data_IF_758076984133
#
_entry.id   IF_758076984133
#
_cell.length_a   1.000
_cell.length_b   1.000
_cell.length_c   1.000
_cell.angle_alpha   90.00
_cell.angle_beta   90.00
_cell.angle_gamma   90.00
#
_symmetry.space_group_name_H-M   'P 1'
#
loop_
_entity.id
_entity.type
_entity.pdbx_description
1 polymer ?
#
# COMPACT_ATOMS: atom_id res chain seq x y z
N UNK A 1 26.63 -23.45 -22.71
CA UNK A 1 24.73 -23.58 -22.23
C UNK A 1 24.51 -22.90 -21.23
N UNK A 2 25.39 -21.42 -20.98
CA UNK A 2 24.22 -20.90 -20.18
C UNK A 2 23.47 -19.82 -21.11
N UNK A 3 23.49 -19.71 -22.50
CA UNK A 3 23.10 -18.88 -23.60
C UNK A 3 21.44 -19.16 -23.59
N UNK A 4 21.70 -20.64 -24.15
CA UNK A 4 20.15 -21.71 -24.58
C UNK A 4 19.04 -20.79 -23.19
N UNK A 5 19.42 -20.86 -22.01
CA UNK A 5 18.37 -20.79 -21.03
C UNK A 5 17.71 -19.32 -20.75
N UNK A 6 19.15 -18.43 -20.98
CA UNK A 6 18.90 -16.93 -21.20
C UNK A 6 17.59 -16.71 -22.43
N UNK A 7 17.65 -17.07 -23.36
CA UNK A 7 16.27 -16.68 -24.21
C UNK A 7 15.30 -17.49 -24.26
N UNK A 8 14.93 -17.92 -23.50
CA UNK A 8 13.80 -18.90 -23.07
C UNK A 8 12.44 -18.05 -21.97
N UNK A 9 13.26 -17.31 -21.22
CA UNK A 9 13.10 -16.72 -20.34
C UNK A 9 12.54 -15.02 -20.69
N UNK A 10 13.02 -14.87 -21.83
CA UNK A 10 12.79 -12.97 -22.19
C UNK A 10 11.19 -12.72 -22.44
N UNK A 11 10.23 -14.15 -22.52
CA UNK A 11 9.07 -13.84 -23.03
C UNK A 11 7.84 -14.50 -21.71
N UNK A 12 8.39 -14.79 -20.87
CA UNK A 12 7.68 -15.41 -19.95
C UNK A 12 7.00 -14.53 -19.07
N UNK A 13 5.74 -14.38 -18.68
CA UNK A 13 5.10 -13.92 -17.90
C UNK A 13 5.21 -13.63 -16.54
N UNK A 14 5.19 -12.31 -15.79
CA UNK A 14 5.76 -12.24 -14.63
C UNK A 14 4.72 -11.78 -13.90
N UNK A 15 4.50 -12.93 -12.62
CA UNK A 15 3.51 -13.24 -11.72
C UNK A 15 3.44 -11.99 -10.62
N UNK A 16 2.54 -11.29 -10.39
CA UNK A 16 2.55 -10.61 -9.16
C UNK A 16 1.29 -11.17 -8.27
N UNK A 17 1.93 -11.62 -6.91
CA UNK A 17 0.74 -12.12 -6.01
C UNK A 17 0.48 -11.26 -5.01
N UNK A 18 -0.34 -10.37 -4.75
CA UNK A 18 -1.15 -9.64 -3.93
C UNK A 18 -2.44 -10.09 -3.18
N UNK A 19 -2.21 -9.73 -1.86
CA UNK A 19 -3.51 -10.02 -1.10
C UNK A 19 -3.51 -8.74 -0.15
N UNK A 20 -4.95 -8.07 0.08
CA UNK A 20 -5.32 -6.71 0.97
C UNK A 20 -6.07 -5.66 0.65
N UNK A 21 -6.06 -4.77 0.21
CA UNK A 21 -6.85 -3.53 -0.07
C UNK A 21 -6.77 -2.85 -0.99
N UNK A 22 -7.07 -1.59 -1.38
CA UNK A 22 -6.67 -0.88 -2.43
C UNK A 22 -5.28 0.05 -2.28
N UNK A 23 -4.83 0.04 -1.15
CA UNK A 23 -3.59 0.01 -0.52
C UNK A 23 -2.35 -0.20 -0.77
N UNK A 24 -2.36 -1.96 -1.29
CA UNK A 24 -2.10 -3.05 -1.78
C UNK A 24 -1.44 -3.07 -3.19
N UNK A 25 -3.20 -3.15 -3.49
CA UNK A 25 -3.18 -3.28 -4.93
C UNK A 25 -2.45 -2.27 -6.26
N UNK A 26 -2.79 -0.89 -5.72
CA UNK A 26 -2.90 -0.02 -6.85
C UNK A 26 -1.77 0.25 -6.94
N UNK A 27 -0.34 0.31 -5.79
CA UNK A 27 0.87 0.28 -6.27
C UNK A 27 1.38 -1.45 -6.92
N UNK A 28 1.02 -2.13 -6.99
CA UNK A 28 1.37 -3.46 -7.51
C UNK A 28 1.10 -3.47 -9.06
N UNK A 29 -0.70 -2.39 -9.57
CA UNK A 29 -0.53 -1.94 -10.89
C UNK A 29 0.01 -0.99 -11.43
N UNK A 30 0.81 -0.02 -10.76
CA UNK A 30 1.63 0.74 -11.06
C UNK A 30 3.05 0.06 -11.46
N UNK A 31 3.43 -0.85 -10.96
CA UNK A 31 4.98 -1.76 -11.03
C UNK A 31 4.44 -2.52 -12.11
N UNK A 32 3.31 -3.15 -12.54
CA UNK A 32 3.14 -3.93 -13.03
C UNK A 32 3.22 -3.75 -14.67
N UNK A 33 2.51 -2.12 -14.72
CA UNK A 33 2.50 -1.08 -16.03
C UNK A 33 3.81 -0.64 -16.64
N UNK A 34 4.86 -0.39 -15.42
CA UNK A 34 6.26 -0.01 -15.69
C UNK A 34 6.99 -1.10 -15.94
N UNK A 35 6.68 -2.63 -15.69
CA UNK A 35 7.08 -3.58 -16.05
C UNK A 35 6.43 -3.70 -18.13
N UNK A 36 5.64 -3.33 -18.25
CA UNK A 36 5.01 -3.60 -19.39
C UNK A 36 5.37 -2.94 -20.27
N UNK A 37 5.48 -1.40 -20.08
CA UNK A 37 6.70 -0.12 -20.30
C UNK A 37 8.12 -0.47 -20.89
N UNK A 38 8.68 -1.58 -20.34
CA UNK A 38 10.04 -2.02 -20.46
C UNK A 38 9.28 -3.23 -21.74
N UNK A 39 8.38 -4.41 -22.06
CA UNK A 39 7.92 -5.19 -22.71
C UNK A 39 7.84 -6.49 -22.40
N UNK A 40 7.70 -6.56 -20.85
CA UNK A 40 7.28 -7.55 -20.06
C UNK A 40 5.59 -7.77 -20.28
N UNK A 41 5.11 -8.97 -20.14
CA UNK A 41 4.09 -10.00 -19.65
C UNK A 41 3.74 -9.56 -18.20
N UNK A 42 2.64 -9.15 -17.76
CA UNK A 42 2.58 -9.41 -16.48
C UNK A 42 0.98 -9.70 -16.14
N UNK A 43 0.80 -10.78 -15.06
CA UNK A 43 -0.06 -11.37 -14.54
C UNK A 43 -0.23 -10.76 -13.06
N UNK A 44 -1.34 -9.89 -12.75
CA UNK A 44 -1.49 -10.14 -11.54
C UNK A 44 -2.82 -10.79 -11.03
N UNK A 45 -1.99 -11.72 -9.54
CA UNK A 45 -2.92 -12.49 -8.81
C UNK A 45 -3.60 -12.23 -7.82
N UNK A 46 -4.68 -11.71 -7.51
CA UNK A 46 -5.47 -11.07 -6.12
C UNK A 46 -6.64 -11.02 -6.55
N UNK A 47 -7.27 -11.04 -5.24
CA UNK A 47 -8.71 -10.61 -4.74
C UNK A 47 -9.91 -10.28 -6.38
N UNK A 48 -11.07 -10.93 -6.28
CA UNK A 48 -11.78 -11.06 -7.30
C UNK A 48 -12.40 -9.18 -7.94
N UNK A 49 -12.48 -9.16 -6.62
CA UNK A 49 -13.22 -7.38 -6.41
C UNK A 49 -12.13 -6.03 -7.32
N UNK A 50 -10.92 -6.38 -7.43
CA UNK A 50 -9.80 -5.67 -7.77
C UNK A 50 -9.71 -6.21 -9.78
N UNK A 51 -10.35 -7.06 -10.29
CA UNK A 51 -10.29 -7.29 -11.52
C UNK A 51 -10.88 -6.24 -12.63
N UNK A 52 -11.66 -5.19 -12.48
CA UNK A 52 -12.00 -4.70 -12.95
C UNK A 52 -10.86 -3.23 -13.50
N UNK A 53 -10.34 -3.34 -12.07
CA UNK A 53 -9.36 -1.70 -12.14
C UNK A 53 -8.12 -2.65 -12.64
N UNK A 54 -7.58 -3.95 -12.48
CA UNK A 54 -6.83 -4.36 -13.29
C UNK A 54 -6.39 -4.64 -14.68
N UNK A 55 -8.28 -5.08 -15.26
CA UNK A 55 -7.75 -5.10 -16.61
C UNK A 55 -7.81 -3.49 -17.22
N UNK A 56 -8.65 -2.49 -16.59
CA UNK A 56 -8.63 -1.41 -16.95
C UNK A 56 -7.31 -0.72 -17.50
N UNK A 57 -6.28 -1.00 -16.48
CA UNK A 57 -4.82 -0.70 -16.02
C UNK A 57 -4.26 -1.41 -17.26
N UNK A 58 -4.68 -2.90 -18.47
CA UNK A 58 -3.96 -3.12 -19.07
C UNK A 58 -3.44 -3.94 -18.54
N UNK A 59 -3.50 -4.74 -17.44
CA UNK A 59 -3.01 -6.14 -16.88
C UNK A 59 -3.80 -7.40 -17.06
N UNK A 60 -3.28 -8.50 -16.67
CA UNK A 60 -4.13 -9.94 -16.59
C UNK A 60 -4.23 -10.06 -15.69
N UNK A 61 -5.45 -10.27 -15.28
CA UNK A 61 -6.41 -10.50 -13.95
C UNK A 61 -6.14 -12.04 -13.74
N UNK A 62 -5.85 -12.62 -12.44
CA UNK A 62 -6.06 -13.56 -12.38
C UNK A 62 -6.60 -14.15 -10.68
N UNK A 63 -7.77 -14.88 -10.51
CA UNK A 63 -8.32 -14.63 -9.32
C UNK A 63 -7.49 -15.16 -7.91
N UNK A 64 -7.44 -14.52 -7.16
CA UNK A 64 -7.13 -15.35 -5.68
C UNK A 64 -8.11 -15.24 -4.66
N UNK A 65 -8.27 -16.20 -4.28
CA UNK A 65 -9.31 -15.95 -2.91
C UNK A 65 -9.33 -15.22 -1.79
N UNK A 66 -9.39 -14.16 -1.20
CA UNK A 66 -9.19 -13.43 -0.55
C UNK A 66 -9.70 -11.94 -0.32
N UNK A 67 -10.91 -11.43 -0.25
CA UNK A 67 -11.58 -10.72 -0.21
C UNK A 67 -11.27 -9.65 1.32
N UNK A 68 -10.46 -8.74 1.15
CA UNK A 68 -10.57 -8.41 2.39
C UNK A 68 -11.18 -7.02 2.71
N UNK A 69 -11.95 -6.97 1.62
CA UNK A 69 -12.81 -5.59 1.86
C UNK A 69 -13.56 -6.21 2.49
N UNK A 70 -14.67 -7.86 2.44
CA UNK A 70 -15.32 -8.06 3.23
C UNK A 70 -14.94 -8.54 4.61
N UNK A 71 -13.53 -8.66 4.54
CA UNK A 71 -13.34 -9.40 6.00
C UNK A 71 -13.31 -8.18 7.00
N UNK A 72 -13.04 -6.81 6.64
CA UNK A 72 -12.88 -5.62 7.17
C UNK A 72 -14.04 -4.98 7.50
N UNK A 73 -15.40 -5.10 6.81
CA UNK A 73 -16.31 -4.49 6.73
C UNK A 73 -17.17 -5.42 7.80
N UNK A 74 -17.30 -6.72 7.60
CA UNK A 74 -17.68 -7.81 8.55
C UNK A 74 -17.13 -7.85 10.12
N UNK A 75 -15.93 -7.41 10.29
CA UNK A 75 -15.27 -7.20 11.39
C UNK A 75 -14.70 -6.16 11.92
N UNK A 76 -15.29 -4.99 12.62
CA UNK A 76 -14.67 -3.91 12.99
C UNK A 76 -13.92 -4.36 13.77
N UNK A 77 -13.91 -5.26 14.53
CA UNK A 77 -13.25 -4.92 15.87
C UNK A 77 -11.44 -5.54 15.02
N UNK A 78 -11.53 -6.20 14.00
CA UNK A 78 -10.03 -6.73 13.15
C UNK A 78 -9.70 -5.36 12.29
N UNK A 79 -10.40 -4.70 11.68
CA UNK A 79 -10.45 -3.52 10.84
C UNK A 79 -10.12 -2.27 12.24
N UNK A 80 -10.19 -2.06 13.59
CA UNK A 80 -9.77 -1.51 14.19
C UNK A 80 -8.52 -1.91 14.77
N UNK A 81 -8.19 -2.98 14.68
CA UNK A 81 -7.29 -3.87 16.06
C UNK A 81 -7.79 -3.57 17.23
N UNK A 82 -9.21 -3.62 17.21
CA UNK A 82 -9.78 -3.92 19.07
C UNK A 82 -10.13 -5.00 19.36
N UNK A 83 -10.31 -4.95 20.77
CA UNK A 83 -10.58 -6.32 21.25
C UNK A 83 -8.90 -7.56 21.15
N UNK A 84 -9.34 -8.89 21.67
CA UNK A 84 -8.71 -9.15 22.62
C UNK A 84 -7.62 -9.84 21.41
N UNK A 85 -6.53 -9.89 21.57
CA UNK A 85 -5.51 -10.20 20.28
C UNK A 85 -6.05 -11.62 20.16
N UNK A 86 -6.24 -12.25 21.06
CA UNK A 86 -7.04 -13.91 21.23
C UNK A 86 -8.05 -13.83 19.37
N UNK A 87 -9.02 -13.07 19.92
CA UNK A 87 -10.40 -13.21 18.65
C UNK A 87 -9.71 -12.56 17.57
N UNK A 88 -9.15 -11.67 18.00
CA UNK A 88 -8.36 -11.05 16.12
C UNK A 88 -7.79 -12.14 15.34
N UNK A 89 -7.11 -12.72 15.89
CA UNK A 89 -6.07 -13.91 15.37
C UNK A 89 -6.80 -14.71 15.29
N UNK A 90 -7.94 -15.73 15.65
CA UNK A 90 -8.92 -16.08 15.45
C UNK A 90 -9.70 -16.52 14.41
N UNK A 91 -10.41 -15.06 13.81
CA UNK A 91 -11.10 -14.67 12.95
C UNK A 91 -9.98 -14.73 11.79
N UNK A 92 -8.84 -14.54 11.88
CA UNK A 92 -7.46 -13.80 10.98
C UNK A 92 -6.90 -15.29 10.39
N UNK A 93 -7.13 -16.30 11.10
CA UNK A 93 -6.57 -17.96 10.83
C UNK A 93 -7.83 -18.43 10.43
N UNK A 94 -9.22 -18.46 10.61
CA UNK A 94 -10.29 -18.74 10.20
C UNK A 94 -10.74 -18.64 8.50
N UNK A 95 -10.48 -17.34 9.09
CA UNK A 95 -10.60 -16.43 6.96
C UNK A 95 -9.37 -16.84 6.60
N UNK A 96 -8.30 -16.86 6.85
CA UNK A 96 -7.03 -17.41 6.37
C UNK A 96 -7.28 -18.55 5.83
N UNK A 97 -7.66 -20.07 6.26
CA UNK A 97 -7.88 -21.41 6.13
C UNK A 97 -8.61 -21.61 5.02
N UNK A 98 -9.90 -20.44 5.24
CA UNK A 98 -11.03 -20.77 4.14
C UNK A 98 -10.30 -20.33 2.76
N UNK A 99 -9.89 -19.46 2.77
CA UNK A 99 -9.11 -18.35 1.24
C UNK A 99 -7.82 -19.83 0.61
N UNK A 100 -7.25 -19.95 1.39
CA UNK A 100 -6.32 -21.28 1.43
C UNK A 100 -6.71 -22.52 0.21
N UNK A 101 -7.76 -22.90 0.84
CA UNK A 101 -8.39 -23.91 -0.13
C UNK A 101 -7.98 -24.00 -1.85
N UNK A 102 -8.35 -22.65 -1.99
CA UNK A 102 -8.15 -22.64 -3.68
C UNK A 102 -6.58 -21.89 -4.30
N UNK A 103 -6.12 -21.66 -3.17
CA UNK A 103 -4.97 -21.40 -3.42
C UNK A 103 -3.76 -22.03 -4.44
N UNK A 104 -3.73 -23.05 -3.54
CA UNK A 104 -2.92 -23.94 -5.20
C UNK A 104 -3.03 -23.94 -5.93
N UNK A 105 -4.67 -24.01 -6.73
CA UNK A 105 -5.39 -24.11 -8.18
C UNK A 105 -4.57 -23.18 -8.83
N UNK A 106 -5.60 -21.76 -8.21
CA UNK A 106 -5.36 -20.42 -8.37
C UNK A 106 -4.33 -20.06 -8.65
N UNK A 107 -3.29 -20.70 -8.00
CA UNK A 107 -1.66 -19.83 -8.09
C UNK A 107 -0.93 -21.00 -9.32
N UNK A 108 -1.38 -22.25 -9.48
CA UNK A 108 -1.29 -23.10 -10.79
C UNK A 108 -1.74 -22.67 -12.04
N UNK A 109 -2.56 -21.72 -11.84
CA UNK A 109 -3.46 -21.50 -13.35
C UNK A 109 -1.98 -20.03 -13.47
N UNK A 110 -2.01 -19.43 -12.97
CA UNK A 110 -1.17 -17.82 -12.80
C UNK A 110 0.24 -18.30 -12.99
N UNK A 111 0.77 -19.28 -12.04
CA UNK A 111 2.30 -19.61 -12.91
C UNK A 111 2.48 -20.66 -13.68
N UNK A 112 1.66 -21.26 -14.52
CA UNK A 112 1.91 -22.52 -15.37
C UNK A 112 3.26 -22.46 -16.09
N UNK A 113 3.17 -21.06 -16.84
CA UNK A 113 4.15 -20.49 -17.81
C UNK A 113 4.73 -18.92 -17.13
N UNK A 114 5.03 -18.58 -15.84
CA UNK A 114 5.85 -17.87 -15.63
C UNK A 114 6.87 -18.09 -15.83
N UNK A 115 7.89 -16.91 -15.76
CA UNK A 115 9.51 -16.15 -15.68
C UNK A 115 9.68 -15.89 -14.05
N UNK A 116 8.92 -15.20 -13.56
CA UNK A 116 9.45 -14.42 -12.16
C UNK A 116 8.24 -14.29 -11.23
N UNK A 117 7.76 -14.80 -10.39
CA UNK A 117 6.98 -14.37 -8.78
C UNK A 117 7.65 -13.42 -8.30
N UNK A 118 6.32 -11.95 -8.62
CA UNK A 118 6.85 -11.43 -7.53
C UNK A 118 5.24 -11.18 -5.69
N UNK A 119 5.99 -11.10 -4.91
CA UNK A 119 5.75 -11.82 -3.66
C UNK A 119 5.05 -10.70 -2.90
N UNK A 120 4.06 -9.70 -2.42
CA UNK A 120 3.93 -8.72 -2.22
C UNK A 120 2.68 -9.08 -0.66
N UNK A 121 3.25 -8.15 0.75
CA UNK A 121 2.77 -8.39 1.66
C UNK A 121 2.12 -10.25 2.53
N UNK A 122 0.92 -10.45 2.82
CA UNK A 122 0.89 -11.87 3.32
C UNK A 122 1.04 -12.85 1.88
N UNK A 123 0.77 -12.32 0.79
CA UNK A 123 0.59 -13.39 -0.39
C UNK A 123 2.09 -13.47 -0.98
N UNK A 124 3.38 -12.71 -0.12
CA UNK A 124 4.38 -13.15 -0.14
C UNK A 124 5.02 -14.68 0.03
N UNK A 125 4.67 -15.47 0.83
CA UNK A 125 4.21 -16.98 1.71
C UNK A 125 3.95 -17.94 0.66
N UNK A 126 2.72 -17.52 -0.63
CA UNK A 126 2.29 -18.12 -1.51
C UNK A 126 3.13 -18.11 -2.30
N UNK A 127 3.69 -16.86 -2.97
CA UNK A 127 4.38 -16.86 -4.20
C UNK A 127 5.61 -17.33 -3.25
N UNK A 128 6.33 -17.62 -2.62
CA UNK A 128 7.59 -18.47 -2.27
C UNK A 128 7.26 -20.23 -1.99
N UNK A 129 6.08 -20.84 -2.29
CA UNK A 129 5.44 -21.62 -2.48
C UNK A 129 5.43 -22.28 -3.70
N UNK A 130 4.74 -21.33 -4.64
CA UNK A 130 4.69 -21.76 -5.90
C UNK A 130 5.94 -21.35 -6.64
N UNK A 131 6.90 -20.22 -5.93
CA UNK A 131 8.58 -20.66 -6.91
C UNK A 131 9.22 -21.87 -6.37
N UNK A 132 8.96 -22.88 -5.60
CA UNK A 132 9.64 -23.69 -5.36
C UNK A 132 8.72 -25.14 -5.94
N UNK A 133 7.36 -25.04 -6.34
CA UNK A 133 6.79 -25.94 -6.71
C UNK A 133 6.85 -25.90 -8.39
N UNK A 134 7.45 -24.75 -8.82
CA UNK A 134 7.36 -24.43 -10.32
C UNK A 134 8.96 -23.97 -10.54
N UNK A 135 9.90 -24.31 -10.06
CA UNK A 135 11.31 -23.94 -10.25
C UNK A 135 11.65 -22.43 -10.61
N UNK A 136 10.82 -21.59 -10.23
CA UNK A 136 10.72 -20.37 -10.53
C UNK A 136 11.34 -19.13 -9.57
N UNK A 137 12.16 -18.48 -10.18
CA UNK A 137 12.64 -16.96 -9.19
C UNK A 137 11.46 -16.30 -8.58
N UNK A 138 12.03 -15.74 -7.42
CA UNK A 138 11.36 -14.86 -6.17
C UNK A 138 12.08 -13.95 -5.66
N UNK A 139 10.67 -12.75 -5.94
CA UNK A 139 11.32 -11.22 -5.15
C UNK A 139 10.49 -10.93 -4.61
N UNK A 140 10.63 -10.55 -3.48
CA UNK A 140 9.36 -9.60 -2.92
C UNK A 140 9.22 -8.38 -2.88
N UNK A 141 7.91 -8.03 -2.90
CA UNK A 141 7.86 -6.80 -3.36
C UNK A 141 6.80 -5.73 -2.63
N UNK A 142 7.93 -5.35 -1.61
CA UNK A 142 7.16 -4.84 -0.32
C UNK A 142 6.83 -3.32 -0.09
N UNK A 143 5.73 -3.39 0.47
CA UNK A 143 5.05 -1.32 0.49
C UNK A 143 5.67 -1.15 2.12
N UNK A 144 6.25 -2.03 2.44
CA UNK A 144 6.74 -1.81 4.25
C UNK A 144 7.79 -2.09 4.43
N UNK A 145 8.43 -1.46 5.67
CA UNK A 145 10.17 -1.93 5.26
C UNK A 145 9.93 -3.30 6.48
N UNK A 146 9.75 -4.35 6.21
CA UNK A 146 9.56 -5.51 6.74
C UNK A 146 11.50 -6.29 7.12
N UNK A 147 12.32 -6.01 6.44
CA UNK A 147 13.66 -6.32 6.69
C UNK A 147 14.33 -6.02 8.15
N UNK A 148 14.56 -6.82 9.15
CA UNK A 148 14.80 -6.77 10.46
C UNK A 148 15.97 -5.86 10.52
N UNK A 149 16.13 -4.40 11.28
CA UNK A 149 17.04 -3.46 11.26
C UNK A 149 17.14 -3.22 12.60
N UNK A 150 18.45 -2.91 13.11
CA UNK A 150 18.63 -1.68 14.71
C UNK A 150 18.44 -0.65 14.63
N UNK A 151 18.16 -0.07 13.21
CA UNK A 151 17.93 1.27 13.15
C UNK A 151 16.47 1.42 13.10
N UNK A 152 15.65 0.88 12.67
CA UNK A 152 14.37 0.91 12.38
C UNK A 152 13.49 0.64 13.02
N UNK A 153 12.53 1.44 13.82
CA UNK A 153 12.03 1.10 15.12
C UNK A 153 10.81 -0.01 14.33
N UNK A 154 10.01 -0.68 14.75
CA UNK A 154 9.23 -1.56 15.16
C UNK A 154 7.69 -0.71 14.91
N UNK A 155 7.24 -1.45 13.30
CA UNK A 155 5.77 -0.33 12.98
C UNK A 155 5.13 -0.16 13.50
N UNK A 156 4.81 -1.22 14.76
CA UNK A 156 3.46 -0.90 15.83
C UNK A 156 4.16 -0.12 16.97
N UNK A 157 5.09 -0.15 17.18
CA UNK A 157 5.68 0.48 18.30
C UNK A 157 6.58 2.00 17.61
N UNK A 158 6.44 2.73 16.72
CA UNK A 158 7.49 3.37 16.27
C UNK A 158 8.19 4.63 17.10
N UNK A 159 7.31 4.58 18.42
CA UNK A 159 7.93 5.80 19.58
C UNK A 159 8.63 4.90 20.50
N UNK A 160 8.56 4.08 20.09
CA UNK A 160 9.65 3.64 21.57
C UNK A 160 11.06 3.30 20.84
N UNK A 161 12.32 3.88 22.01
CA UNK A 161 13.50 3.59 21.19
C UNK A 161 13.62 2.43 22.33
N UNK A 162 14.25 1.48 21.59
CA UNK A 162 14.56 -0.03 21.94
C UNK A 162 16.23 -0.32 21.84
N UNK A 163 17.29 -0.39 22.57
CA UNK A 163 18.16 -1.18 22.17
C UNK A 163 18.89 -1.75 20.82
N UNK A 164 19.46 -1.59 19.92
CA UNK A 164 19.34 -2.10 18.58
C UNK A 164 19.25 -3.21 18.81
N UNK A 165 19.91 -4.62 19.53
CA UNK A 165 19.80 -6.18 19.49
C UNK A 165 18.50 -6.52 19.58
N UNK A 166 18.01 -5.40 20.53
CA UNK A 166 16.39 -5.91 21.12
C UNK A 166 15.26 -5.61 20.40
N UNK A 167 15.82 -4.29 19.49
CA UNK A 167 14.81 -3.81 18.19
C UNK A 167 15.32 -5.41 17.06
N UNK A 168 15.96 -5.72 16.86
CA UNK A 168 16.08 -6.62 16.36
C UNK A 168 15.89 -8.01 16.57
N UNK A 169 15.44 -8.51 17.68
CA UNK A 169 15.04 -9.35 18.22
C UNK A 169 13.60 -9.25 18.08
N UNK A 170 12.93 -8.30 18.27
CA UNK A 170 11.38 -7.87 18.63
C UNK A 170 10.89 -7.69 16.70
N UNK A 171 11.50 -7.50 15.85
CA UNK A 171 11.10 -7.46 14.46
C UNK A 171 11.51 -9.30 13.60
N UNK A 172 12.48 -10.12 14.80
CA UNK A 172 12.02 -11.73 14.22
C UNK A 172 11.35 -12.00 14.94
N UNK A 173 10.88 -11.65 16.39
CA UNK A 173 9.38 -12.21 16.79
C UNK A 173 8.08 -11.63 16.32
N UNK A 174 8.11 -10.41 15.18
CA UNK A 174 6.57 -10.29 14.97
C UNK A 174 6.84 -10.51 13.66
N UNK A 175 7.99 -11.08 13.46
CA UNK A 175 7.74 -11.85 12.08
C UNK A 175 7.68 -13.53 12.17
N UNK A 176 8.12 -13.86 13.08
CA UNK A 176 7.53 -15.01 13.68
C UNK A 176 5.66 -15.45 13.87
N UNK A 177 5.62 -14.23 14.72
CA UNK A 177 3.98 -14.15 14.85
C UNK A 177 3.15 -13.95 13.42
N UNK A 178 3.68 -13.50 12.74
CA UNK A 178 2.75 -13.24 10.97
C UNK A 178 3.07 -14.63 10.56
N UNK A 179 4.00 -15.26 10.47
CA UNK A 179 4.60 -17.05 10.46
C UNK A 179 3.29 -17.52 10.69
N UNK A 180 3.32 -17.94 12.39
CA UNK A 180 2.66 -18.69 12.85
C UNK A 180 1.09 -18.32 12.27
N UNK A 181 0.39 -17.58 11.99
CA UNK A 181 -0.49 -16.71 11.65
C UNK A 181 -0.86 -17.52 10.13
N UNK A 182 0.29 -17.54 9.33
CA UNK A 182 0.16 -18.57 7.68
C UNK A 182 0.18 -19.29 8.04
N UNK A 183 1.38 -20.27 8.71
CA UNK A 183 1.08 -21.69 8.81
C UNK A 183 0.65 -22.57 8.32
N UNK A 184 -0.55 -22.53 9.07
CA UNK A 184 -2.04 -24.03 8.84
C UNK A 184 -1.83 -23.57 7.20
N UNK A 185 -2.84 -22.14 7.00
CA UNK A 185 -2.64 -21.83 5.80
C UNK A 185 -1.83 -22.95 4.37
N UNK A 186 -0.99 -22.23 4.54
CA UNK A 186 0.16 -22.74 3.54
C UNK A 186 0.48 -24.64 4.13
N UNK A 187 1.00 -24.99 5.46
CA UNK A 187 1.76 -26.25 5.79
C UNK A 187 0.66 -27.25 5.54
N UNK A 188 -0.49 -27.13 5.80
CA UNK A 188 -1.68 -28.35 5.75
C UNK A 188 -2.31 -28.10 4.90
N UNK A 189 -2.76 -26.79 4.00
CA UNK A 189 -3.64 -27.02 2.80
C UNK A 189 -2.74 -26.82 1.25
N UNK A 190 -1.66 -25.79 1.46
CA UNK A 190 -1.46 -25.40 0.19
C UNK A 190 -0.14 -26.26 -0.21
N UNK A 191 0.93 -26.38 0.80
CA UNK A 191 1.76 -26.93 0.27
C UNK A 191 1.81 -28.47 0.12
N UNK A 192 0.91 -29.31 0.61
CA UNK A 192 0.10 -30.40 0.06
C UNK A 192 0.04 -30.51 -1.13
N UNK A 193 -1.13 -29.58 -1.00
CA UNK A 193 -1.86 -29.05 -2.83
C UNK A 193 -0.84 -28.93 -4.02
N UNK A 194 0.32 -28.77 -3.59
CA UNK A 194 1.69 -28.59 -4.56
C UNK A 194 2.54 -29.50 -4.54
N UNK A 195 2.44 -30.50 -3.84
CA UNK A 195 3.16 -31.59 -3.64
C UNK A 195 4.86 -31.46 -2.64
N UNK A 196 5.19 -30.26 -2.19
CA UNK A 196 5.61 -29.66 -1.53
C UNK A 196 5.80 -30.24 -0.19
N UNK A 197 6.61 -30.54 0.57
CA UNK A 197 6.70 -30.56 2.21
C UNK A 197 6.64 -29.34 3.06
N UNK A 198 5.71 -29.62 4.31
CA UNK A 198 5.48 -28.36 5.53
C UNK A 198 7.12 -27.31 5.23
N UNK A 199 6.66 -26.37 5.50
CA UNK A 199 7.51 -25.20 6.46
C UNK A 199 8.39 -25.94 7.49
N UNK A 200 9.29 -25.04 7.89
CA UNK A 200 9.81 -25.25 9.27
C UNK A 200 9.44 -24.73 10.19
N UNK A 201 9.24 -25.00 11.25
CA UNK A 201 8.30 -24.52 12.26
C UNK A 201 8.70 -22.94 12.61
N UNK A 202 10.16 -22.30 11.85
CA UNK A 202 10.39 -21.53 12.62
C UNK A 202 10.29 -20.38 10.89
N UNK A 203 9.57 -21.09 9.89
CA UNK A 203 9.27 -20.16 8.48
C UNK A 203 9.88 -20.66 7.42
N UNK A 204 9.68 -20.30 6.55
CA UNK A 204 10.93 -20.41 5.40
C UNK A 204 11.83 -20.05 5.19
N UNK A 205 13.56 -20.23 4.69
CA UNK A 205 14.50 -19.49 4.67
C UNK A 205 13.99 -18.74 3.66
N UNK A 206 14.57 -16.91 4.07
CA UNK A 206 14.70 -15.88 3.25
C UNK A 206 15.97 -15.49 3.12
N UNK A 207 16.77 -16.20 3.81
CA UNK A 207 18.29 -15.48 3.54
C UNK A 207 18.74 -15.05 1.90
N UNK A 208 18.68 -15.74 1.08
CA UNK A 208 18.49 -15.58 -0.08
C UNK A 208 17.63 -14.96 -1.36
N UNK A 209 16.61 -14.42 -0.45
CA UNK A 209 15.45 -13.72 -0.73
C UNK A 209 15.73 -12.37 -1.29
N UNK A 210 15.48 -11.97 -2.34
CA UNK A 210 15.90 -10.09 -2.59
C UNK A 210 14.17 -9.50 -2.93
N UNK A 211 14.35 -8.51 -2.09
CA UNK A 211 13.43 -7.41 -1.16
C UNK A 211 13.73 -6.38 -2.54
N UNK A 212 12.05 -5.78 -2.59
CA UNK A 212 12.29 -4.29 -3.49
C UNK A 212 10.90 -3.89 -2.84
N UNK A 213 10.89 -2.55 -2.29
CA UNK A 213 10.48 -1.67 -1.57
C UNK A 213 9.97 -0.10 -2.21
N UNK A 214 8.57 -0.35 -2.38
CA UNK A 214 7.73 0.62 -2.83
C UNK A 214 7.48 2.20 -1.95
N UNK A 215 8.68 2.39 -1.36
CA UNK A 215 8.35 3.48 -0.61
C UNK A 215 9.56 4.75 -0.47
N UNK A 216 9.39 5.62 -0.48
CA UNK A 216 10.38 6.81 -0.62
C UNK A 216 11.74 6.76 0.71
N UNK A 217 13.04 6.46 -0.21
CA UNK A 217 14.05 6.85 1.11
C UNK A 217 14.32 8.20 1.84
N UNK A 218 13.41 9.58 1.20
CA UNK A 218 13.20 10.54 1.28
C UNK A 218 12.58 10.49 2.64
N UNK A 219 11.29 9.84 2.57
CA UNK A 219 10.59 9.63 3.94
C UNK A 219 11.09 8.65 5.01
N UNK A 220 11.38 7.35 4.58
CA UNK A 220 12.12 6.35 5.30
C UNK A 220 13.30 6.06 4.97
N UNK A 221 14.30 6.23 5.68
CA UNK A 221 16.14 6.25 5.03
C UNK A 221 16.10 4.39 4.77
N UNK A 222 17.07 4.07 4.05
CA UNK A 222 17.67 2.41 4.41
C UNK A 222 18.56 2.45 5.43
N UNK A 223 17.82 1.27 6.35
CA UNK A 223 18.91 1.38 7.29
C UNK A 223 20.31 0.73 6.91
N UNK A 224 21.60 1.15 7.42
CA UNK A 224 22.77 0.64 7.40
C UNK A 224 23.38 -0.93 7.33
N UNK A 225 22.36 -1.46 8.31
CA UNK A 225 22.66 -2.79 8.88
C UNK A 225 21.61 -3.68 7.45
N UNK A 226 20.84 -3.19 6.66
CA UNK A 226 20.30 -3.73 5.51
C UNK A 226 21.06 -4.38 4.53
N UNK A 227 20.74 -6.14 4.31
CA UNK A 227 21.69 -6.72 3.05
C UNK A 227 21.28 -5.96 1.67
N UNK A 228 22.41 -6.14 1.04
CA UNK A 228 22.30 -5.40 -0.54
C UNK A 228 21.42 -5.96 -1.07
N UNK A 229 20.34 -7.37 -0.68
CA UNK A 229 19.08 -8.16 -1.36
C UNK A 229 17.80 -7.20 -0.85
N UNK A 230 18.27 -5.86 -0.21
CA UNK A 230 16.93 -5.34 0.15
C UNK A 230 17.18 -3.45 0.18
N UNK A 231 16.22 -3.41 -1.17
CA UNK A 231 16.45 -2.06 -2.06
C UNK A 231 14.86 -1.41 -1.44
N UNK A 232 15.38 -0.09 -1.64
CA UNK A 232 14.20 0.71 -2.16
C UNK A 232 14.21 1.70 -2.82
N UNK A 233 12.79 1.70 -3.67
CA UNK A 233 12.70 1.91 -5.18
C UNK A 233 12.16 3.33 -5.19
N UNK A 234 11.59 4.21 -4.22
CA UNK A 234 10.52 4.69 -4.28
C UNK A 234 9.02 4.84 -4.33
N UNK A 235 8.56 5.57 -4.25
CA UNK A 235 6.61 5.00 -4.38
C UNK A 235 6.63 4.80 -5.62
N UNK A 236 5.60 3.35 -5.41
CA UNK A 236 5.00 2.83 -6.68
C UNK A 236 3.54 3.72 -7.15
N UNK A 237 3.44 4.68 -7.55
CA UNK A 237 2.32 5.47 -7.36
C UNK A 237 1.19 5.34 -9.03
N UNK A 238 0.01 5.05 -8.96
CA UNK A 238 -0.90 4.72 -10.47
C UNK A 238 -2.27 5.91 -10.57
N UNK A 239 -0.79 6.90 -11.51
CA UNK A 239 -1.65 8.11 -12.21
C UNK A 239 -3.11 7.61 -12.48
N UNK A 240 -4.26 8.30 -12.41
CA UNK A 240 -5.44 8.43 -13.24
C UNK A 240 -5.76 9.86 -14.19
N UNK A 241 -5.07 10.14 -15.17
CA UNK A 241 -5.23 11.38 -15.90
C UNK A 241 -6.36 11.38 -16.42
N UNK A 242 -7.27 10.13 -16.69
CA UNK A 242 -8.20 10.26 -17.42
C UNK A 242 -9.68 10.31 -16.58
N UNK A 243 -9.53 10.86 -15.27
CA UNK A 243 -10.21 10.62 -14.54
C UNK A 243 -11.46 12.07 -14.43
N UNK A 244 -12.38 12.04 -14.47
CA UNK A 244 -13.25 13.62 -14.96
C UNK A 244 -14.35 13.73 -13.43
N UNK A 245 -13.55 15.02 -12.63
CA UNK A 245 -14.52 15.27 -11.57
C UNK A 245 -16.15 15.71 -11.91
N UNK A 246 -17.22 15.21 -10.88
CA UNK A 246 -18.08 15.95 -10.78
C UNK A 246 -18.39 16.98 -11.10
N UNK A 247 -19.25 17.44 -11.70
CA UNK A 247 -19.34 19.04 -11.66
C UNK A 247 -19.67 19.88 -10.35
N UNK A 248 -20.57 18.92 -9.44
CA UNK A 248 -20.54 19.59 -8.09
C UNK A 248 -19.21 19.60 -7.71
N UNK A 249 -18.55 18.98 -7.36
CA UNK A 249 -17.23 18.97 -7.24
C UNK A 249 -16.34 19.88 -7.47
N UNK A 250 -16.34 20.27 -8.85
CA UNK A 250 -15.69 21.17 -10.07
C UNK A 250 -16.49 22.64 -9.00
N UNK A 251 -17.63 23.12 -8.90
CA UNK A 251 -18.30 23.95 -8.10
C UNK A 251 -17.69 24.23 -6.49
N UNK A 252 -17.73 22.97 -5.97
CA UNK A 252 -17.43 23.60 -4.53
C UNK A 252 -15.79 24.07 -4.41
N UNK A 253 -14.85 23.42 -5.35
CA UNK A 253 -13.51 23.87 -5.37
C UNK A 253 -13.66 25.17 -5.88
N UNK A 254 -14.38 25.58 -6.74
CA UNK A 254 -14.08 26.80 -7.61
C UNK A 254 -14.74 28.21 -6.68
N UNK A 255 -15.84 27.68 -5.94
CA UNK A 255 -16.69 28.79 -4.68
C UNK A 255 -15.90 29.24 -3.73
N UNK A 256 -14.09 28.89 -3.43
CA UNK A 256 -13.55 29.85 -2.22
C UNK A 256 -12.07 28.74 -2.54
N UNK A 257 -11.79 29.31 -0.95
CA UNK A 257 -9.72 28.54 -1.01
C UNK A 257 -10.05 27.39 -1.23
N UNK A 258 -8.84 26.74 -1.32
CA UNK A 258 -8.94 25.43 -1.59
C UNK A 258 -8.99 24.52 -0.18
N UNK A 259 -10.29 23.53 0.05
CA UNK A 259 -10.36 23.09 1.77
C UNK A 259 -8.99 22.06 1.80
N UNK A 260 -9.60 21.53 2.95
CA UNK A 260 -8.71 20.76 3.56
C UNK A 260 -9.72 19.57 2.42
N UNK A 261 -8.90 18.14 3.07
CA UNK A 261 -9.18 16.74 2.37
C UNK A 261 -9.19 15.92 3.45
N UNK A 262 -10.64 14.95 3.95
CA UNK A 262 -10.31 14.43 4.96
C UNK A 262 -11.07 12.80 4.64
N UNK A 263 -10.12 11.90 4.55
CA UNK A 263 -10.65 10.49 4.23
C UNK A 263 -9.45 9.54 4.49
N UNK A 264 -10.43 8.45 5.40
CA UNK A 264 -9.25 7.37 5.49
C UNK A 264 -9.44 5.98 4.77
N UNK A 265 -10.02 6.28 3.36
CA UNK A 265 -9.54 5.02 2.52
C UNK A 265 -10.41 4.07 2.62
N UNK A 266 -9.56 2.77 2.87
CA UNK A 266 -10.17 1.25 3.09
C UNK A 266 -10.65 0.93 4.33
N UNK A 267 -10.19 2.03 5.40
CA UNK A 267 -10.54 1.70 6.78
C UNK A 267 -12.12 2.12 6.79
N UNK A 268 -12.70 0.84 8.01
CA UNK A 268 -13.79 0.91 8.51
C UNK A 268 -14.24 1.69 10.00
N UNK A 269 -15.15 2.40 10.55
CA UNK A 269 -15.07 2.65 11.79
C UNK A 269 -16.63 2.23 12.26
N UNK A 270 -16.48 1.61 13.50
CA UNK A 270 -17.39 1.50 14.45
C UNK A 270 -18.26 2.52 14.45
N UNK A 271 -17.83 3.84 14.93
CA UNK A 271 -17.90 4.65 15.17
C UNK A 271 -17.82 6.02 14.17
N UNK A 272 -18.12 5.65 13.30
CA UNK A 272 -18.21 6.67 12.20
C UNK A 272 -18.74 8.06 11.58
N UNK A 273 -20.21 7.69 12.48
CA UNK A 273 -21.41 9.08 13.10
C UNK A 273 -20.26 9.87 13.89
N UNK A 274 -19.64 9.39 15.05
CA UNK A 274 -19.08 10.32 16.53
C UNK A 274 -17.61 10.90 15.59
N UNK A 275 -17.12 10.09 14.67
CA UNK A 275 -16.05 10.43 13.82
C UNK A 275 -16.27 11.62 13.19
N UNK A 276 -17.21 11.40 12.04
CA UNK A 276 -17.72 12.51 11.53
C UNK A 276 -18.17 14.03 12.10
N UNK A 277 -19.05 13.42 13.06
CA UNK A 277 -19.03 15.08 13.83
C UNK A 277 -17.92 16.04 14.22
N UNK A 278 -16.97 15.19 15.23
CA UNK A 278 -16.02 15.18 15.65
C UNK A 278 -14.75 16.01 14.92
N UNK A 279 -14.89 15.36 13.44
CA UNK A 279 -14.27 15.93 12.38
C UNK A 279 -14.72 17.42 11.90
N UNK A 280 -16.27 17.42 11.78
CA UNK A 280 -17.01 18.50 11.27
C UNK A 280 -16.33 19.65 12.58
N UNK A 281 -16.76 19.34 13.19
CA UNK A 281 -16.60 20.15 14.57
C UNK A 281 -15.11 21.33 14.41
N UNK A 282 -14.03 19.97 14.64
CA UNK A 282 -12.77 20.30 14.53
C UNK A 282 -12.00 21.74 12.91
N UNK A 283 -13.15 21.02 11.84
CA UNK A 283 -12.92 22.42 10.75
C UNK A 283 -13.98 23.52 10.95
N UNK A 284 -14.57 23.29 11.71
CA UNK A 284 -15.24 24.86 12.33
C UNK A 284 -14.95 25.36 12.77
N UNK A 285 -13.82 24.82 13.76
CA UNK A 285 -12.53 25.67 14.89
C UNK A 285 -11.59 26.07 13.73
N UNK A 286 -11.46 25.89 12.89
CA UNK A 286 -10.49 26.50 11.99
C UNK A 286 -10.79 27.56 11.04
N UNK A 287 -12.14 27.92 10.23
CA UNK A 287 -12.80 28.56 9.44
C UNK A 287 -12.38 27.83 8.02
N UNK A 288 -11.80 27.05 8.34
CA UNK A 288 -11.54 26.17 7.30
C UNK A 288 -12.59 25.37 6.04
N UNK A 289 -12.86 24.97 4.61
CA UNK A 289 -13.70 24.14 3.86
C UNK A 289 -12.90 23.00 4.17
N UNK A 290 -13.81 21.88 3.56
CA UNK A 290 -13.44 20.28 3.55
C UNK A 290 -14.25 19.90 2.85
N UNK A 291 -13.47 18.78 2.06
CA UNK A 291 -13.79 17.28 1.09
C UNK A 291 -14.18 16.55 2.49
N UNK A 292 -15.01 15.46 2.72
CA UNK A 292 -14.83 14.12 3.41
C UNK A 292 -15.41 13.25 2.26
N UNK A 293 -14.40 12.48 2.36
CA UNK A 293 -14.52 11.32 1.66
C UNK A 293 -14.83 9.85 2.56
N UNK A 294 -15.69 9.35 2.29
CA UNK A 294 -16.62 8.35 2.73
C UNK A 294 -15.73 7.09 2.68
N UNK A 295 -15.04 6.79 1.23
CA UNK A 295 -14.32 5.67 1.42
C UNK A 295 -15.39 4.15 2.08
N UNK A 296 -14.53 3.18 1.98
CA UNK A 296 -15.16 2.13 2.52
C UNK A 296 -16.15 2.44 3.58
N UNK A 297 -16.30 3.39 4.11
CA UNK A 297 -17.05 3.67 5.75
C UNK A 297 -16.58 4.54 6.79
N UNK A 298 -15.41 5.18 6.50
CA UNK A 298 -14.32 5.59 7.70
C UNK A 298 -15.23 6.86 8.21
N UNK A 299 -16.19 7.15 6.98
CA UNK A 299 -16.47 8.60 7.06
C UNK A 299 -18.46 8.58 7.26
N UNK A 300 -19.48 9.01 8.13
CA UNK A 300 -20.60 8.80 7.71
C UNK A 300 -20.86 9.67 6.31
N UNK A 301 -21.52 9.03 5.68
CA UNK A 301 -22.69 9.54 4.02
C UNK A 301 -23.49 10.74 4.90
N UNK A 302 -24.24 10.77 5.74
CA UNK A 302 -25.61 11.15 5.91
C UNK A 302 -25.25 12.68 5.90
N UNK A 303 -25.88 13.04 5.46
CA UNK A 303 -25.82 15.02 5.49
C UNK A 303 -26.62 15.27 6.11
N UNK A 304 -26.71 15.52 7.48
CA UNK A 304 -27.10 16.74 8.62
C UNK A 304 -26.86 17.78 8.68
N UNK A 305 -26.26 18.60 7.48
CA UNK A 305 -25.86 19.95 7.06
C UNK A 305 -26.75 20.57 7.37
N UNK A 306 -26.56 21.26 8.78
CA UNK A 306 -27.48 22.44 9.04
C UNK A 306 -27.20 23.66 8.27
N UNK A 307 -27.66 25.16 7.65
CA UNK A 307 -27.84 26.12 7.17
C UNK A 307 -26.28 26.99 7.37
N UNK A 308 -25.34 26.67 8.78
CA UNK A 308 -24.20 26.88 9.13
C UNK A 308 -23.38 26.41 8.45
N UNK A 309 -23.42 25.09 7.74
CA UNK A 309 -22.36 24.70 6.89
C UNK A 309 -22.36 24.34 5.24
N UNK A 310 -23.26 25.36 4.83
CA UNK A 310 -23.38 25.52 3.54
C UNK A 310 -22.26 26.17 2.95
N UNK A 311 -21.90 25.34 2.10
CA UNK A 311 -20.56 25.67 1.41
C UNK A 311 -19.41 25.36 1.91
N UNK A 312 -19.01 25.08 3.27
CA UNK A 312 -17.85 24.50 4.35
C UNK A 312 -17.67 23.12 3.83
N UNK A 313 -18.71 22.26 3.80
CA UNK A 313 -18.54 20.95 3.28
C UNK A 313 -18.89 19.84 2.00
N UNK A 314 -18.07 19.40 1.72
CA UNK A 314 -18.25 18.71 0.52
C UNK A 314 -18.34 17.15 0.77
N UNK A 315 -19.03 16.37 0.13
CA UNK A 315 -19.16 14.86 0.51
C UNK A 315 -18.99 13.90 -0.94
N UNK A 316 -17.67 13.47 -0.86
CA UNK A 316 -17.15 12.74 -1.90
C UNK A 316 -17.48 11.36 -1.72
N UNK A 317 -17.62 10.31 -2.38
CA UNK A 317 -17.47 8.99 -2.33
C UNK A 317 -15.88 8.71 -2.42
N UNK A 318 -15.89 8.92 -3.51
CA UNK A 318 -13.88 8.99 -3.77
C UNK A 318 -13.10 9.91 -4.51
N UNK A 319 -11.87 9.88 -4.70
CA UNK A 319 -11.70 10.56 -6.05
C UNK A 319 -9.37 10.39 -5.95
N UNK A 320 -9.66 10.27 -7.61
CA UNK A 320 -8.18 9.89 -7.74
C UNK A 320 -6.89 11.21 -6.81
N UNK A 321 -6.14 10.92 -5.92
CA UNK A 321 -5.29 11.53 -5.06
C UNK A 321 -4.75 12.33 -5.74
N UNK A 322 -3.54 11.89 -6.98
CA UNK A 322 -3.19 12.58 -8.03
C UNK A 322 -4.07 14.17 -8.41
N UNK A 323 -5.09 13.32 -8.86
CA UNK A 323 -6.10 14.77 -9.24
C UNK A 323 -6.67 15.91 -8.03
N UNK A 324 -6.68 15.03 -7.05
CA UNK A 324 -7.48 15.99 -5.96
C UNK A 324 -6.23 16.51 -5.15
N UNK A 325 -4.97 16.07 -4.71
CA UNK A 325 -4.23 16.49 -3.37
C UNK A 325 -3.45 18.20 -4.12
N UNK A 326 -3.05 17.84 -5.33
CA UNK A 326 -3.16 19.19 -5.80
C UNK A 326 -4.12 20.49 -5.57
N UNK A 327 -5.34 20.41 -5.66
CA UNK A 327 -6.02 21.09 -5.03
C UNK A 327 -6.78 21.23 -3.86
N UNK A 328 -6.23 20.62 -2.56
CA UNK A 328 -6.18 20.89 -0.94
C UNK A 328 -4.75 21.56 -0.71
N UNK A 329 -5.45 22.03 0.95
CA UNK A 329 -3.97 22.53 1.71
C UNK A 329 -3.36 21.66 2.20
N UNK A 330 -4.44 20.60 2.99
CA UNK A 330 -3.37 19.40 3.72
C UNK A 330 -4.14 18.05 3.73
N UNK A 331 -4.04 17.09 4.06
CA UNK A 331 -4.62 15.65 3.85
C UNK A 331 -4.61 14.84 5.58
N UNK A 332 -5.83 14.99 5.82
CA UNK A 332 -6.28 14.21 7.18
C UNK A 332 -6.33 12.42 6.55
N UNK A 333 -5.77 11.87 7.23
CA UNK A 333 -6.04 10.71 6.87
C UNK A 333 -5.51 9.60 7.71
N UNK A 334 -5.78 8.09 7.64
CA UNK A 334 -5.26 6.99 7.97
C UNK A 334 -3.74 6.92 8.66
N UNK A 335 -2.82 6.91 6.94
CA UNK A 335 -1.88 6.89 7.48
C UNK A 335 -1.39 5.76 6.44
N UNK A 336 -2.08 5.35 5.78
CA UNK A 336 -1.50 4.09 4.56
C UNK A 336 -0.50 4.33 3.98
N UNK A 337 0.35 3.93 3.57
CA UNK A 337 1.78 3.94 2.59
C UNK A 337 1.29 4.66 1.69
N UNK A 338 -0.02 4.34 0.53
CA UNK A 338 -0.36 4.82 -0.52
C UNK A 338 -0.78 6.72 -0.62
N UNK A 339 -1.62 6.70 0.63
CA UNK A 339 -2.18 7.97 0.96
C UNK A 339 -1.10 9.22 1.36
N UNK A 340 -0.51 8.02 2.15
CA UNK A 340 1.02 9.02 2.37
C UNK A 340 1.77 9.26 1.46
N UNK A 341 1.90 8.73 0.40
CA UNK A 341 2.59 8.89 -0.86
C UNK A 341 2.21 9.74 -1.85
N UNK A 342 0.76 9.90 -2.21
CA UNK A 342 -0.07 10.78 -2.78
C UNK A 342 0.07 12.37 -2.18
N UNK A 343 -0.08 11.94 -0.86
CA UNK A 343 -0.01 13.55 -0.04
C UNK A 343 1.75 14.17 -0.39
N UNK A 344 2.71 13.31 -0.08
CA UNK A 344 3.76 13.49 -0.18
C UNK A 344 4.49 13.85 -1.04
N UNK A 345 4.10 13.59 -2.69
CA UNK A 345 4.08 13.54 -3.99
C UNK A 345 3.95 15.41 -4.44
N UNK A 346 2.73 15.00 -3.86
CA UNK A 346 2.00 16.71 -3.88
C UNK A 346 2.95 17.99 -3.67
N UNK A 347 2.95 17.20 -2.17
CA UNK A 347 3.62 18.68 -1.09
C UNK A 347 2.91 18.85 -0.54
N UNK A 348 2.18 18.26 -0.25
CA UNK A 348 0.82 18.82 1.04
C UNK A 348 1.41 18.04 2.26
N UNK A 349 1.02 18.89 3.61
CA UNK A 349 0.99 18.30 4.95
C UNK A 349 -0.02 17.64 5.43
N UNK A 350 0.54 16.64 5.56
CA UNK A 350 -0.72 15.86 6.81
C UNK A 350 -0.90 15.78 7.90
N UNK A 351 -2.19 15.08 8.48
CA UNK A 351 -2.79 15.02 9.50
C UNK A 351 -3.13 13.38 9.61
N UNK A 352 -2.24 12.75 10.72
CA UNK A 352 -2.47 11.17 10.68
C UNK A 352 -3.28 10.81 11.49
N UNK A 353 -4.34 9.99 11.95
CA UNK A 353 -5.38 9.76 12.50
C UNK A 353 -5.37 7.95 12.51
N UNK A 354 -4.15 7.14 13.20
CA UNK A 354 -4.05 5.65 12.86
C UNK A 354 -5.20 4.84 13.29
N UNK A 355 -5.42 4.13 12.38
CA UNK A 355 -6.46 2.52 12.88
C UNK A 355 -5.90 1.76 13.27
N UNK A 356 -4.12 1.26 12.85
CA UNK A 356 -3.76 0.07 13.44
C UNK A 356 -2.78 -0.01 12.07
N UNK A 357 -2.24 -1.45 12.05
CA UNK A 357 -0.81 -1.86 10.99
C UNK A 357 0.18 -1.27 10.98
N UNK A 358 0.85 -0.50 9.86
CA UNK A 358 1.93 0.24 9.20
C UNK A 358 1.85 1.85 9.44
N UNK A 359 0.05 2.02 9.59
CA UNK A 359 -0.13 3.80 10.12
C UNK A 359 0.77 3.93 11.21
N UNK A 360 0.61 3.72 12.05
CA UNK A 360 1.79 4.30 13.48
C UNK A 360 3.14 4.66 12.62
N UNK A 361 3.75 3.56 12.22
CA UNK A 361 4.96 4.63 11.31
C UNK A 361 5.19 5.17 10.46
N UNK A 362 4.00 4.89 9.50
CA UNK A 362 4.48 6.10 8.64
C UNK A 362 3.83 7.59 9.18
N UNK A 363 3.09 7.54 10.00
CA UNK A 363 2.77 8.76 10.67
C UNK A 363 3.82 9.35 11.96
N UNK A 364 4.85 8.32 12.44
CA UNK A 364 5.82 8.89 13.17
C UNK A 364 7.32 9.57 12.21
N UNK A 365 7.32 8.72 10.78
CA UNK A 365 8.12 8.96 10.01
C UNK A 365 7.75 10.40 9.56
N UNK A 366 6.68 10.95 8.85
CA UNK A 366 5.41 12.10 8.10
C UNK A 366 6.29 13.03 9.40
N UNK A 367 6.33 12.93 10.64
CA UNK A 367 6.27 13.60 11.60
C UNK A 367 8.04 14.53 11.76
N UNK A 368 8.96 13.00 12.01
CA UNK A 368 9.85 12.89 12.01
C UNK A 368 10.77 14.27 10.85
N UNK A 369 10.19 14.00 9.51
CA UNK A 369 10.21 14.89 8.20
C UNK A 369 9.66 16.47 8.61
N UNK A 370 8.99 16.63 9.90
CA UNK A 370 8.52 18.19 10.12
C UNK A 370 7.48 18.49 9.13
N UNK A 371 7.16 17.01 8.12
CA UNK A 371 5.49 17.55 7.33
C UNK A 371 4.21 16.77 8.02
N UNK A 372 4.20 16.86 9.07
CA UNK A 372 2.85 16.20 9.92
C UNK A 372 2.91 16.51 11.17
N UNK A 373 2.03 17.05 11.75
CA UNK A 373 2.29 17.26 13.64
C UNK A 373 2.29 15.22 14.07
N UNK A 374 2.41 14.88 15.47
CA UNK A 374 2.14 14.09 15.98
C UNK A 374 0.91 13.64 15.62
N UNK A 375 1.58 12.31 15.38
CA UNK A 375 -0.41 11.18 15.46
C UNK A 375 -1.10 11.20 16.23
N UNK A 376 -2.53 11.79 16.09
CA UNK A 376 -3.74 11.86 17.17
C UNK A 376 -4.16 10.18 17.30
N UNK A 377 -4.48 10.23 18.36
CA UNK A 377 -5.63 8.57 18.63
C UNK A 377 -6.96 9.19 18.39
N UNK A 378 -7.63 8.15 17.37
CA UNK A 378 -8.48 8.07 17.05
C UNK A 378 -9.86 7.70 18.26
N UNK A 379 -9.36 6.94 19.05
CA UNK A 379 -10.25 7.13 20.66
C UNK A 379 -10.25 8.29 21.36
N UNK A 380 -10.80 8.76 21.35
CA UNK A 380 -11.26 9.86 22.30
C UNK A 380 -10.84 11.04 21.84
N UNK A 381 -10.83 11.69 20.42
CA UNK A 381 -10.48 12.16 20.36
C UNK A 381 -11.35 13.58 20.02
N UNK A 382 -10.86 14.63 20.42
CA UNK A 382 -11.87 15.88 20.70
C UNK A 382 -11.39 16.87 19.67
N UNK A 383 -12.78 17.79 19.13
CA UNK A 383 -12.49 18.47 18.31
C UNK A 383 -11.40 19.55 18.42
N UNK A 384 -10.79 20.34 19.26
CA UNK A 384 -9.85 21.07 19.78
C UNK A 384 -8.44 20.45 19.04
N UNK A 385 -8.60 19.02 19.98
CA UNK A 385 -6.92 18.77 19.46
C UNK A 385 -6.71 18.30 18.14
N UNK A 386 -7.93 17.80 17.33
CA UNK A 386 -7.49 17.91 15.96
C UNK A 386 -7.52 19.63 15.07
N UNK A 387 -8.37 20.55 15.42
CA UNK A 387 -7.98 21.25 15.25
C UNK A 387 -6.73 22.29 15.32
N UNK A 388 -6.26 21.90 16.68
CA UNK A 388 -5.13 22.37 16.74
C UNK A 388 -3.63 21.85 15.71
N UNK A 389 -3.67 20.58 15.26
CA UNK A 389 -3.16 19.88 14.23
C UNK A 389 -3.60 20.32 13.03
N UNK A 390 -4.65 20.80 12.96
CA UNK A 390 -4.95 21.33 11.54
C UNK A 390 -4.26 22.63 11.57
N UNK A 391 -4.28 23.43 12.31
CA UNK A 391 -3.47 24.62 12.24
C UNK A 391 -1.56 24.39 12.14
N UNK A 392 -1.49 23.58 12.90
CA UNK A 392 -0.09 23.18 12.67
C UNK A 392 0.78 22.75 11.64
N UNK A 393 -0.81 21.73 10.57
CA UNK A 393 -0.34 21.55 9.44
C UNK A 393 -0.25 22.68 8.40
N UNK A 394 -1.08 23.94 8.70
CA UNK A 394 -1.69 25.27 7.95
C UNK A 394 -0.13 26.14 8.53
N UNK A 395 0.74 25.54 8.88
CA UNK A 395 1.56 26.75 9.70
C UNK A 395 2.65 26.89 7.58
N UNK A 396 3.11 28.22 7.23
CA UNK A 396 3.96 28.62 6.68
C UNK A 396 5.47 26.91 7.00
N UNK A 397 5.81 27.26 7.55
CA UNK A 397 7.27 25.85 7.76
C UNK A 397 6.84 24.95 7.57
N UNK A 398 5.80 24.27 7.92
CA UNK A 398 5.60 22.76 7.87
C UNK A 398 5.04 22.88 6.09
N UNK A 399 4.36 23.78 5.68
CA UNK A 399 3.95 23.45 4.04
C UNK A 399 5.00 23.49 3.16
N UNK A 400 6.26 24.72 3.58
CA UNK A 400 7.66 24.73 2.87
C UNK A 400 8.54 23.72 2.96
N UNK A 401 8.29 22.63 4.23
CA UNK A 401 8.60 21.66 4.20
C UNK A 401 8.21 20.18 3.64
N UNK A 402 7.03 20.31 3.52
CA UNK A 402 6.36 19.64 2.83
C UNK A 402 6.06 19.41 1.29
N UNK A 403 6.51 20.44 1.00
CA UNK A 403 6.93 21.16 -0.95
C UNK A 403 8.29 20.91 -0.70
N UNK A 404 9.36 21.06 -0.33
CA UNK A 404 10.46 21.12 -0.36
C UNK A 404 11.04 18.94 -0.17
N UNK A 405 9.80 18.45 0.84
CA UNK A 405 10.34 16.44 0.52
C UNK A 405 9.58 16.14 -0.51
N UNK A 406 8.87 16.37 -0.73
CA UNK A 406 7.45 16.45 -2.07
C UNK A 406 8.33 16.46 -3.81
N UNK A 407 9.15 17.75 -3.31
CA UNK A 407 9.94 18.08 -4.87
C UNK A 407 10.93 16.36 -4.79
N UNK A 408 11.71 16.31 -3.68
CA UNK A 408 12.61 15.26 -3.84
C UNK A 408 12.14 13.83 -4.29
N UNK A 409 10.83 13.66 -3.70
CA UNK A 409 10.06 12.18 -4.19
C UNK A 409 9.50 12.39 -5.33
N UNK A 410 9.08 13.61 -6.04
CA UNK A 410 8.63 14.06 -7.98
C UNK A 410 9.90 13.32 -8.52
N UNK A 411 11.05 13.51 -7.79
CA UNK A 411 12.40 13.27 -8.66
C UNK A 411 12.76 11.79 -8.47
N UNK A 412 12.24 10.82 -7.43
CA UNK A 412 12.17 9.66 -7.58
C UNK A 412 11.39 8.80 -8.74
N UNK A 413 11.97 8.18 -9.32
CA UNK A 413 10.87 6.99 -10.25
C UNK A 413 10.97 6.08 -9.61
N UNK A 414 10.21 5.88 -8.79
CA UNK A 414 9.96 4.45 -7.96
C UNK A 414 9.82 3.40 -9.10
N UNK A 415 8.98 3.35 -9.78
CA UNK A 415 8.42 2.07 -10.41
C UNK A 415 9.46 2.19 -11.24
N UNK A 416 10.40 2.81 -12.03
CA UNK A 416 11.49 2.46 -12.74
C UNK A 416 12.87 2.03 -11.96
N UNK A 417 12.48 2.85 -11.22
CA UNK A 417 13.82 2.13 -9.93
C UNK A 417 14.05 0.58 -9.66
N UNK A 418 12.35 0.15 -9.29
CA UNK A 418 12.23 -0.83 -9.15
C UNK A 418 12.19 -2.44 -10.44
N UNK A 419 12.00 -1.73 -11.10
CA UNK A 419 12.54 -2.47 -12.74
C UNK A 419 13.34 -2.65 -12.76
N UNK A 420 14.12 -1.67 -12.80
CA UNK A 420 16.35 -1.25 -13.03
C UNK A 420 16.30 -2.40 -12.37
N UNK A 421 16.30 -2.41 -10.99
CA UNK A 421 16.80 -3.06 -9.89
C UNK A 421 16.72 -4.85 -10.05
N UNK A 422 15.37 -4.81 -10.53
CA UNK A 422 15.23 -6.15 -11.24
C UNK A 422 16.24 -7.00 -11.76
N UNK A 423 16.57 -6.18 -13.60
CA UNK A 423 16.95 -6.24 -14.22
C UNK A 423 18.73 -6.23 -13.71
N UNK A 424 19.20 -5.41 -12.50
CA UNK A 424 20.55 -5.26 -12.25
C UNK A 424 20.70 -6.93 -11.33
N UNK A 425 19.50 -7.28 -10.66
CA UNK A 425 19.39 -8.86 -10.31
C UNK A 425 19.77 -9.97 -11.34
N UNK A 426 19.51 -9.11 -12.53
CA UNK A 426 19.18 -10.82 -13.49
C UNK A 426 18.22 -11.54 -12.67
N UNK A 427 17.24 -11.26 -12.61
CA UNK A 427 15.70 -11.16 -12.62
C UNK A 427 14.77 -11.42 -13.62
N UNK A 428 14.88 -10.40 -14.44
CA UNK A 428 14.61 -9.57 -15.55
C UNK A 428 15.51 -10.15 -16.58
N UNK A 429 15.20 -10.31 -17.68
CA UNK A 429 15.59 -10.27 -19.11
C UNK A 429 15.55 -9.14 -20.23
N UNK A 430 16.14 -7.82 -20.48
CA UNK A 430 16.04 -7.17 -21.50
C UNK A 430 15.31 -7.35 -22.37
N UNK A 431 13.96 -7.30 -22.66
CA UNK A 431 13.01 -7.65 -24.17
C UNK A 431 13.62 -6.70 -24.97
N UNK A 432 15.10 -7.32 -26.07
CA UNK A 432 15.43 -6.85 -27.36
C UNK A 432 13.84 -6.23 -27.59
N UNK A 433 14.14 -4.35 -28.09
CA UNK A 433 13.47 -3.39 -28.65
C UNK A 433 13.01 -4.43 -30.15
N UNK A 434 11.97 -4.65 -30.10
CA UNK A 434 11.75 -4.79 -32.19
C UNK A 434 11.51 -3.08 -31.87
N UNK A 435 12.46 -2.19 -32.70
CA UNK A 435 12.84 -1.50 -33.98
C UNK A 435 11.04 -1.79 -34.93
N UNK A 436 10.35 -1.34 -34.43
CA UNK A 436 9.59 -0.95 -35.81
C UNK A 436 10.08 -0.24 -36.82
N UNK A 437 10.83 -1.07 -37.67
CA UNK A 437 11.47 -0.34 -39.01
C UNK A 437 10.14 -0.16 -39.92
N UNK A 438 9.82 1.61 -40.12
CA UNK A 438 8.70 1.84 -40.30
C UNK A 438 8.68 0.91 -41.92
N UNK A 439 8.05 0.70 -42.74
CA UNK A 439 7.56 0.69 -43.89
C UNK A 439 7.34 1.57 -44.32
N UNK A 440 8.07 2.68 -44.93
CA UNK A 440 7.77 3.61 -45.63
C UNK A 440 8.49 3.02 -46.91
N UNK A 441 8.34 3.05 -47.90
CA UNK A 441 8.49 3.51 -49.28
C UNK A 441 8.47 1.91 -49.87
N UNK A 442 6.96 2.04 -50.41
CA UNK A 442 7.02 1.70 -52.04
C UNK A 442 5.72 2.48 -52.42
N UNK A 443 6.13 3.64 -53.34
CA UNK A 443 5.15 3.99 -54.23
C UNK A 443 4.67 3.35 -55.10
#
# INVERSE_FOLDING_TARGET
>A
MPEFLASATANRPIVIATLGTHGDVRPIIALGRGLQQRGYTVRVLTSPNFEVLIRANGLEFFPLSGDHQKLLQGNPDVAEMRGGWRGIWGTLRAQLLSWARDWAEQGRAACADAGLILGVGSASFLAHSLGQAYGLPVCFAQLQPLTASRHLPLMVMPNVRLPGQVNVALHHVVRFAGWQLMRPALNDIVRPALGLPAYPWRGPDRAALRVIYGYSAQLCPRPPDWPQSAQICGFWQLPQPQWQPPAALQAFLQAGPPPLYLGFGSMTSSDAVQLTATVKAAVRLTGQRALLASGWGGLATADTAGAEDAGRFFHLEQAPHDWLFPRVTAAVHHGGAGTTGAALAVGIPSVVLPFGYDQPFWAHCLAQRGVAPPALARVGLQPETLAEALRQASTPTMRAAARALGQRIRDEDGVRNAVDQLEAWGLLHPVARVTRIEQAAVA
#
